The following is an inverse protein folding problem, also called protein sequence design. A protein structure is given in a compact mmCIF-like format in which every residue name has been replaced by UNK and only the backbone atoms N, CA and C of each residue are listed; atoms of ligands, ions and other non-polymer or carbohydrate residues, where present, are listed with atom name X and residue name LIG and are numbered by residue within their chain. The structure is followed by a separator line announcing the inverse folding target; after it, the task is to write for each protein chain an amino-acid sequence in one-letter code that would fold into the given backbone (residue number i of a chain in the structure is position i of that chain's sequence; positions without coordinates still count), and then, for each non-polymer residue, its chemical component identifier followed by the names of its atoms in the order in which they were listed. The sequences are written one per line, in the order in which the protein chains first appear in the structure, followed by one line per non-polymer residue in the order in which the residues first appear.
data_IF_895578620763
#
_entry.id   IF_895578620763
#
_cell.length_a   1.000
_cell.length_b   1.000
_cell.length_c   1.000
_cell.angle_alpha   90.00
_cell.angle_beta   90.00
_cell.angle_gamma   90.00
#
_symmetry.space_group_name_H-M   'P 1'
#
loop_
_entity.id
_entity.type
_entity.pdbx_description
1 polymer ?
#
# COMPACT_ATOMS: atom_id res chain seq x y z
N UNK A 1 -17.94 -2.61 46.60
CA UNK A 1 -18.56 -3.39 46.02
C UNK A 1 -18.82 -3.79 44.39
N UNK A 2 -18.26 -3.51 43.57
CA UNK A 2 -19.48 -3.68 42.09
C UNK A 2 -19.86 -2.45 41.59
N UNK A 3 -19.96 -1.83 40.54
CA UNK A 3 -19.63 -2.12 39.40
C UNK A 3 -18.55 -1.11 38.48
N UNK A 4 -17.76 -1.50 37.59
CA UNK A 4 -17.05 -0.75 36.59
C UNK A 4 -17.99 -0.05 35.65
N UNK A 5 -17.90 0.94 34.68
CA UNK A 5 -17.79 2.35 33.93
C UNK A 5 -17.81 1.34 33.06
N UNK A 6 -19.25 1.33 32.28
CA UNK A 6 -19.30 0.56 31.12
C UNK A 6 -19.04 1.45 29.69
N UNK A 7 -17.84 0.16 29.10
CA UNK A 7 -17.28 0.61 27.72
C UNK A 7 -18.45 1.13 26.98
N UNK A 8 -18.37 3.07 26.78
CA UNK A 8 -19.51 3.88 25.92
C UNK A 8 -19.23 3.32 24.56
N UNK A 9 -20.57 2.24 23.88
CA UNK A 9 -20.52 2.43 22.73
C UNK A 9 -21.73 3.42 22.12
N UNK A 10 -21.20 4.27 21.54
CA UNK A 10 -21.87 4.95 20.74
C UNK A 10 -23.13 4.22 20.21
N UNK A 11 -24.18 4.51 20.64
CA UNK A 11 -25.68 3.48 20.03
C UNK A 11 -26.20 4.71 18.81
N UNK A 12 -25.68 5.23 18.64
CA UNK A 12 -26.54 6.10 17.18
C UNK A 12 -26.66 6.55 15.78
N UNK A 13 -26.12 4.96 15.56
CA UNK A 13 -26.40 4.59 13.69
C UNK A 13 -28.15 3.92 13.73
N UNK A 14 -28.95 4.43 13.67
CA UNK A 14 -29.96 4.04 13.75
C UNK A 14 -30.67 3.54 11.90
N UNK A 15 -30.27 2.26 11.84
CA UNK A 15 -30.50 1.80 10.72
C UNK A 15 -32.08 1.74 10.45
N UNK A 16 -33.07 2.33 10.87
CA UNK A 16 -34.35 2.81 10.34
C UNK A 16 -34.34 3.99 9.58
N UNK A 17 -33.37 5.00 9.94
CA UNK A 17 -33.30 6.46 9.78
C UNK A 17 -32.93 6.31 8.58
N UNK A 18 -33.24 6.37 7.52
CA UNK A 18 -32.90 7.28 5.90
C UNK A 18 -31.12 7.61 5.68
N UNK A 19 -31.37 8.58 6.75
CA UNK A 19 -29.90 9.41 6.55
C UNK A 19 -28.46 8.65 7.28
N UNK A 20 -28.75 7.61 8.37
CA UNK A 20 -27.98 6.78 8.92
C UNK A 20 -27.59 5.59 7.80
N UNK A 21 -28.31 5.68 7.45
CA UNK A 21 -28.26 4.26 5.84
C UNK A 21 -27.25 5.07 4.80
N UNK A 22 -27.33 6.47 4.28
CA UNK A 22 -26.83 7.29 3.90
C UNK A 22 -25.44 7.66 4.19
N UNK A 23 -25.09 7.68 5.51
CA UNK A 23 -23.60 7.81 5.98
C UNK A 23 -22.90 6.64 5.65
N UNK A 24 -23.32 5.70 6.54
CA UNK A 24 -23.14 3.92 6.18
C UNK A 24 -22.68 3.39 4.68
N UNK A 25 -23.18 4.09 4.18
CA UNK A 25 -22.96 3.88 2.95
C UNK A 25 -22.51 4.55 1.56
N UNK A 26 -22.13 6.08 2.33
CA UNK A 26 -21.62 6.82 1.60
C UNK A 26 -19.86 6.38 2.17
N UNK A 27 -19.73 6.18 3.55
CA UNK A 27 -17.82 5.61 3.72
C UNK A 27 -17.76 4.36 2.67
N UNK A 28 -18.62 3.30 2.90
CA UNK A 28 -17.64 2.17 1.65
C UNK A 28 -17.85 2.36 0.44
N UNK A 29 -18.71 3.44 0.02
CA UNK A 29 -18.91 3.93 -1.10
C UNK A 29 -17.73 4.97 -1.81
N UNK A 30 -16.89 5.84 -0.46
CA UNK A 30 -16.34 6.69 -1.09
C UNK A 30 -14.88 5.80 -0.85
N UNK A 31 -14.62 4.72 -0.05
CA UNK A 31 -13.75 4.05 -0.07
C UNK A 31 -13.56 3.10 -1.45
N UNK A 32 -14.70 2.72 -1.98
CA UNK A 32 -14.37 1.93 -3.42
C UNK A 32 -14.08 2.84 -4.29
N UNK A 33 -14.37 4.02 -4.21
CA UNK A 33 -14.44 5.43 -4.96
C UNK A 33 -12.44 5.57 -5.47
N UNK A 34 -12.66 5.60 -4.49
CA UNK A 34 -10.71 5.76 -3.65
C UNK A 34 -10.22 4.86 -4.23
N UNK A 35 -10.53 3.45 -3.99
CA UNK A 35 -9.69 1.99 -4.57
C UNK A 35 -10.19 2.38 -5.99
N UNK A 36 -11.01 2.53 -6.88
CA UNK A 36 -10.97 2.81 -8.33
C UNK A 36 -10.36 3.52 -8.79
N UNK A 37 -10.68 4.71 -8.57
CA UNK A 37 -9.47 5.65 -9.49
C UNK A 37 -7.49 5.47 -8.64
N UNK A 38 -7.70 5.24 -7.68
CA UNK A 38 -5.84 4.43 -7.94
C UNK A 38 -5.86 3.22 -8.50
N UNK A 39 -6.58 2.47 -8.66
CA UNK A 39 -6.72 0.97 -9.31
C UNK A 39 -6.77 1.64 -11.08
N UNK A 40 -7.27 2.65 -11.45
CA UNK A 40 -7.42 2.84 -12.99
C UNK A 40 -5.86 3.26 -13.11
N UNK A 41 -5.20 4.50 -12.00
CA UNK A 41 -3.95 5.13 -12.22
C UNK A 41 -2.84 4.13 -12.15
N UNK A 42 -3.06 3.05 -11.47
CA UNK A 42 -1.90 2.34 -11.34
C UNK A 42 -2.19 0.97 -12.37
N UNK A 43 -3.07 0.88 -12.87
CA UNK A 43 -3.27 -0.32 -13.91
C UNK A 43 -2.45 0.73 -15.45
N UNK A 44 -2.88 1.72 -15.65
CA UNK A 44 -2.34 2.52 -16.74
C UNK A 44 -1.18 3.24 -16.41
N UNK A 45 -0.34 3.18 -15.21
CA UNK A 45 1.15 3.30 -15.19
C UNK A 45 1.59 2.21 -15.41
N UNK A 46 1.30 0.96 -15.17
CA UNK A 46 1.66 -0.36 -15.34
C UNK A 46 1.71 -0.59 -16.47
N UNK A 47 0.83 -0.17 -17.61
CA UNK A 47 0.41 -0.73 -18.86
C UNK A 47 1.39 0.36 -19.94
N UNK A 48 1.83 1.31 -19.29
CA UNK A 48 2.47 2.50 -19.96
C UNK A 48 4.21 1.69 -19.76
N UNK A 49 4.15 1.32 -18.61
CA UNK A 49 5.89 0.92 -18.58
C UNK A 49 6.08 -0.70 -19.26
N UNK A 50 4.87 -1.14 -19.62
CA UNK A 50 5.53 -2.21 -20.01
C UNK A 50 5.11 -1.78 -21.42
N UNK A 51 4.83 -1.08 -22.16
CA UNK A 51 4.77 -0.24 -23.38
C UNK A 51 6.19 0.06 -24.25
N UNK A 52 6.61 0.82 -22.92
CA UNK A 52 7.83 1.52 -22.75
C UNK A 52 9.51 0.88 -22.90
N UNK A 53 8.87 -0.40 -22.50
CA UNK A 53 9.72 -1.21 -22.03
C UNK A 53 9.70 -2.55 -22.71
N UNK A 54 10.08 -2.73 -24.48
CA UNK A 54 9.62 -3.98 -24.92
C UNK A 54 10.52 -5.20 -24.48
N UNK A 55 10.09 -6.53 -24.46
CA UNK A 55 11.11 -7.49 -23.86
C UNK A 55 10.81 -8.51 -24.68
N UNK A 56 12.00 -8.98 -25.30
CA UNK A 56 11.81 -10.39 -25.94
C UNK A 56 11.19 -11.35 -25.05
N UNK A 57 10.26 -12.11 -25.79
CA UNK A 57 8.99 -13.33 -24.96
C UNK A 57 9.68 -14.41 -24.84
N UNK A 58 11.36 -14.98 -24.89
CA UNK A 58 12.07 -15.66 -24.50
C UNK A 58 13.21 -15.11 -23.56
N UNK A 59 13.14 -13.56 -23.59
CA UNK A 59 14.22 -13.60 -22.19
C UNK A 59 13.70 -12.71 -21.03
N UNK A 60 14.09 -12.15 -19.84
CA UNK A 60 13.40 -11.96 -18.90
C UNK A 60 12.69 -10.61 -18.99
N UNK A 61 11.67 -10.90 -18.19
CA UNK A 61 10.31 -9.88 -17.95
C UNK A 61 10.84 -8.58 -17.24
N UNK A 62 11.64 -7.77 -17.73
CA UNK A 62 12.16 -6.30 -17.07
C UNK A 62 11.05 -5.89 -16.90
N UNK A 63 10.01 -5.30 -17.34
CA UNK A 63 8.62 -4.39 -16.94
C UNK A 63 8.11 -4.83 -15.91
N UNK A 64 7.82 -6.15 -16.33
CA UNK A 64 6.92 -7.16 -15.10
C UNK A 64 7.43 -6.88 -13.43
N UNK A 65 9.07 -7.46 -13.63
CA UNK A 65 9.85 -7.19 -12.71
C UNK A 65 10.01 -5.91 -11.73
N UNK A 66 9.98 -4.91 -12.65
CA UNK A 66 10.06 -3.68 -12.58
C UNK A 66 8.87 -3.11 -11.17
N UNK A 67 7.68 -3.53 -12.12
CA UNK A 67 6.62 -2.30 -11.54
C UNK A 67 6.45 -3.32 -10.25
N UNK A 68 6.72 -4.80 -10.03
CA UNK A 68 6.76 -5.52 -8.98
C UNK A 68 7.23 -4.97 -7.14
N UNK A 69 8.79 -5.13 -8.12
CA UNK A 69 9.85 -4.81 -6.88
C UNK A 69 9.79 -2.95 -6.70
N UNK A 70 9.55 -2.04 -7.15
CA UNK A 70 9.33 -1.11 -7.03
C UNK A 70 8.08 -0.57 -6.59
N UNK A 71 6.81 -1.50 -6.75
CA UNK A 71 5.50 -1.80 -6.29
C UNK A 71 5.54 -2.07 -4.76
N UNK A 72 6.54 -3.01 -4.42
CA UNK A 72 6.54 -3.52 -3.35
C UNK A 72 7.37 -2.51 -2.33
N UNK A 73 8.93 -1.69 -3.08
CA UNK A 73 9.22 -1.16 -2.22
C UNK A 73 8.23 0.11 -1.97
N UNK A 74 8.11 0.74 -2.50
CA UNK A 74 6.63 1.70 -2.27
C UNK A 74 5.80 1.24 -1.24
N UNK A 75 4.80 0.51 -1.32
CA UNK A 75 4.06 -0.43 0.04
C UNK A 75 4.97 -0.37 1.34
N UNK A 76 5.95 -0.90 1.31
CA UNK A 76 7.10 -0.62 2.63
C UNK A 76 6.89 0.80 3.20
N UNK A 77 7.89 1.57 2.14
CA UNK A 77 7.51 2.83 2.37
C UNK A 77 6.39 3.58 2.70
N UNK A 78 4.87 3.23 2.26
CA UNK A 78 3.62 3.93 2.65
C UNK A 78 3.25 2.99 3.99
N UNK A 79 3.81 1.69 4.32
CA UNK A 79 3.33 1.37 5.66
C UNK A 79 4.37 2.15 6.75
N UNK A 80 5.41 2.31 6.24
CA UNK A 80 5.96 3.08 7.54
C UNK A 80 5.63 4.49 8.12
N UNK A 81 5.33 5.01 6.57
CA UNK A 81 4.50 6.31 7.29
C UNK A 81 3.65 6.76 7.57
N UNK A 82 2.54 5.46 7.12
CA UNK A 82 1.46 5.58 7.89
C UNK A 82 1.43 4.93 9.35
N UNK A 83 2.40 4.33 9.83
CA UNK A 83 2.43 3.81 11.09
C UNK A 83 2.20 4.42 12.36
N UNK A 84 2.92 5.61 11.80
CA UNK A 84 3.15 7.23 12.77
C UNK A 84 2.17 8.05 12.67
N UNK A 85 0.92 8.25 12.09
CA UNK A 85 -0.08 8.96 11.66
C UNK A 85 -0.91 8.88 12.18
N UNK A 86 -1.11 9.46 13.57
CA UNK A 86 -2.72 9.34 13.95
C UNK A 86 -3.41 10.62 13.49
N UNK A 87 -4.12 10.19 12.16
CA UNK A 87 -4.87 11.25 11.50
C UNK A 87 -4.63 10.97 9.96
N UNK A 88 -3.97 10.15 9.65
CA UNK A 88 -4.22 10.18 8.08
C UNK A 88 -5.62 9.70 7.85
N UNK A 89 -5.86 10.47 6.58
CA UNK A 89 -7.38 10.39 6.31
C UNK A 89 -7.78 8.86 5.61
N UNK A 90 -8.83 8.84 6.00
CA UNK A 90 -9.51 7.56 5.77
C UNK A 90 -9.09 6.40 4.24
N UNK A 91 -9.50 7.85 3.30
CA UNK A 91 -9.37 7.17 2.25
C UNK A 91 -7.81 6.79 1.59
N UNK A 92 -6.64 7.40 2.51
CA UNK A 92 -5.04 7.33 1.92
C UNK A 92 -4.93 5.77 1.64
N UNK A 93 -5.11 4.99 2.67
CA UNK A 93 -4.76 3.45 2.76
C UNK A 93 -5.54 2.86 1.75
N UNK A 94 -6.57 2.78 1.32
CA UNK A 94 -7.57 2.72 0.11
C UNK A 94 -7.26 2.39 -1.33
N UNK A 95 -6.98 4.12 -1.22
CA UNK A 95 -6.92 5.09 -2.21
C UNK A 95 -4.87 4.29 -2.96
N UNK A 96 -4.35 4.58 -1.77
CA UNK A 96 -2.57 4.44 -2.81
C UNK A 96 -2.52 3.00 -2.32
N UNK A 97 -2.62 2.32 -1.62
CA UNK A 97 -2.42 0.69 -1.19
C UNK A 97 -2.95 -0.12 -1.72
N UNK A 98 -4.33 -0.39 -1.67
CA UNK A 98 -5.52 -1.19 -2.67
C UNK A 98 -5.19 -1.05 -3.82
N UNK A 99 -5.66 0.68 -4.32
CA UNK A 99 -5.98 0.86 -5.21
C UNK A 99 -4.99 1.01 -6.36
N UNK A 100 -3.76 2.15 -6.20
CA UNK A 100 -2.58 2.56 -6.84
C UNK A 100 -1.68 1.58 -6.79
N UNK A 101 -1.26 1.00 -5.74
CA UNK A 101 0.03 0.08 -5.72
C UNK A 101 -0.73 -1.14 -6.06
N UNK A 102 -1.98 -1.62 -5.71
CA UNK A 102 -2.96 -2.80 -6.36
C UNK A 102 -3.05 -3.08 -7.59
N UNK A 103 -3.12 -1.69 -8.69
CA UNK A 103 -3.27 -2.17 -9.69
C UNK A 103 -1.96 -2.27 -10.18
N UNK A 104 -1.11 -1.34 -9.94
CA UNK A 104 0.52 -1.23 -10.60
C UNK A 104 0.98 -2.56 -10.73
N UNK A 105 0.82 -3.01 -9.14
CA UNK A 105 1.88 -4.64 -9.38
C UNK A 105 0.86 -5.54 -10.13
N UNK A 106 1.77 -6.84 -10.41
CA UNK A 106 0.15 -8.23 -11.02
C UNK A 106 1.33 -8.96 -10.13
N UNK A 107 1.10 -9.91 -9.61
CA UNK A 107 0.98 -11.85 -9.73
C UNK A 107 0.54 -12.00 -10.79
N UNK A 108 -0.59 -12.23 -11.56
CA UNK A 108 -1.11 -12.85 -12.74
C UNK A 108 -0.07 -12.71 -13.97
N UNK A 109 0.06 -11.12 -14.47
CA UNK A 109 1.43 -11.00 -15.44
C UNK A 109 2.50 -12.45 -15.18
N UNK A 110 3.00 -11.65 -13.88
CA UNK A 110 4.13 -12.74 -13.60
C UNK A 110 4.32 -14.09 -13.51
N UNK A 111 3.18 -15.05 -13.49
CA UNK A 111 3.09 -16.43 -13.60
C UNK A 111 2.74 -16.55 -15.08
N UNK A 112 1.71 -15.72 -15.45
CA UNK A 112 1.67 -16.19 -17.11
C UNK A 112 2.83 -16.12 -18.30
N UNK A 113 3.71 -15.46 -17.63
CA UNK A 113 4.95 -15.22 -18.63
C UNK A 113 5.97 -16.25 -17.53
N UNK A 114 5.89 -16.47 -16.90
CA UNK A 114 6.76 -17.54 -16.01
C UNK A 114 6.67 -18.84 -16.58
N UNK A 115 5.39 -19.32 -17.02
CA UNK A 115 4.97 -20.13 -17.48
C UNK A 115 5.14 -20.26 -19.04
N UNK A 116 4.84 -19.21 -20.17
CA UNK A 116 5.46 -19.09 -21.36
C UNK A 116 6.82 -19.08 -21.49
N UNK A 117 7.56 -18.69 -20.82
CA UNK A 117 8.94 -18.94 -20.39
C UNK A 117 9.47 -20.79 -20.45
N UNK A 118 9.14 -21.02 -19.66
CA UNK A 118 8.94 -22.57 -19.42
C UNK A 118 8.34 -23.49 -20.35
N UNK A 119 7.60 -22.45 -21.56
CA UNK A 119 6.79 -23.13 -22.23
C UNK A 119 7.78 -23.06 -23.76
N UNK A 120 8.48 -21.99 -23.44
CA UNK A 120 9.65 -21.85 -24.98
C UNK A 120 10.97 -22.14 -25.01
N UNK A 121 11.33 -23.11 -23.60
CA UNK A 121 12.04 -23.78 -23.20
C UNK A 121 13.02 -23.18 -22.40
N UNK A 122 12.70 -21.63 -22.50
CA UNK A 122 13.47 -20.63 -21.15
C UNK A 122 13.43 -21.10 -19.64
N UNK A 123 13.34 -22.26 -19.13
CA UNK A 123 13.18 -22.61 -17.97
C UNK A 123 14.01 -22.21 -16.92
N UNK A 124 15.56 -22.00 -17.26
CA UNK A 124 16.26 -21.47 -16.34
C UNK A 124 15.39 -19.67 -16.35
N UNK A 125 15.38 -19.39 -16.91
CA UNK A 125 14.89 -17.72 -17.14
C UNK A 125 13.59 -17.68 -16.32
N UNK A 126 12.56 -18.33 -16.59
CA UNK A 126 11.40 -18.99 -16.07
C UNK A 126 11.59 -18.90 -14.17
N UNK A 127 12.69 -19.70 -13.83
CA UNK A 127 13.21 -20.41 -12.17
C UNK A 127 13.40 -18.65 -11.61
N UNK A 128 14.58 -18.28 -12.69
CA UNK A 128 15.40 -17.06 -11.85
C UNK A 128 14.38 -16.18 -11.66
N UNK A 129 13.65 -15.63 -12.83
CA UNK A 129 11.91 -14.64 -12.90
C UNK A 129 11.46 -15.10 -11.40
N UNK A 130 10.75 -15.66 -11.38
CA UNK A 130 10.06 -16.59 -10.21
C UNK A 130 10.78 -16.32 -8.77
N UNK A 131 12.08 -16.58 -8.77
CA UNK A 131 12.76 -16.51 -7.43
C UNK A 131 13.21 -14.88 -7.00
N UNK A 132 13.53 -14.41 -8.07
CA UNK A 132 13.82 -13.32 -8.35
C UNK A 132 13.12 -12.08 -7.53
N UNK A 133 11.95 -12.08 -8.60
CA UNK A 133 10.04 -11.46 -8.40
C UNK A 133 10.30 -11.77 -6.39
N UNK A 134 10.09 -12.84 -6.16
CA UNK A 134 9.72 -13.43 -4.94
C UNK A 134 11.01 -12.72 -3.72
N UNK A 135 11.96 -13.07 -3.68
CA UNK A 135 13.02 -12.51 -2.97
C UNK A 135 13.36 -11.01 -2.89
N UNK A 136 13.18 -10.25 -4.32
CA UNK A 136 13.32 -9.06 -4.53
C UNK A 136 11.96 -8.17 -3.55
N UNK A 137 10.91 -8.65 -4.18
CA UNK A 137 9.71 -8.01 -3.42
C UNK A 137 9.97 -8.01 -2.16
N UNK A 138 10.50 -8.87 -1.15
CA UNK A 138 10.66 -9.08 0.01
C UNK A 138 11.54 -7.94 0.50
N UNK A 139 12.34 -8.20 0.13
CA UNK A 139 13.63 -7.18 0.25
C UNK A 139 13.58 -6.09 0.17
N UNK A 140 12.46 -5.34 -0.87
CA UNK A 140 12.08 -4.20 -1.50
C UNK A 140 10.74 -3.78 -0.29
N UNK A 141 10.51 -4.53 0.20
CA UNK A 141 9.47 -4.12 1.55
C UNK A 141 9.74 -3.19 2.60
N UNK A 142 11.36 -4.84 2.98
CA UNK A 142 11.94 -4.83 4.45
C UNK A 142 12.49 -2.97 4.28
N UNK A 143 13.32 -2.70 2.84
CA UNK A 143 14.28 -1.90 2.36
C UNK A 143 13.74 -0.28 3.01
N UNK A 144 12.35 -0.14 1.97
CA UNK A 144 10.99 0.76 1.87
C UNK A 144 10.68 1.03 3.31
N UNK A 145 10.13 -0.16 4.31
CA UNK A 145 10.16 0.17 5.41
C UNK A 145 11.09 0.96 6.37
N UNK A 146 12.33 0.12 6.64
CA UNK A 146 13.28 0.10 7.41
C UNK A 146 14.47 1.54 7.08
N UNK A 147 14.48 2.06 5.88
CA UNK A 147 14.71 3.05 5.60
C UNK A 147 14.05 4.24 5.73
N UNK A 148 12.41 4.42 5.84
CA UNK A 148 11.87 5.21 5.77
C UNK A 148 11.49 5.82 7.22
N UNK A 149 11.55 4.87 8.12
CA UNK A 149 11.92 4.91 9.35
C UNK A 149 12.61 5.29 10.20
N UNK A 150 14.11 4.90 9.70
CA UNK A 150 15.09 5.43 9.98
C UNK A 150 15.39 6.89 9.29
N UNK A 151 15.04 7.06 8.41
CA UNK A 151 14.77 9.05 8.05
C UNK A 151 13.79 9.69 8.69
N UNK A 152 12.36 8.79 9.10
CA UNK A 152 11.77 9.80 10.07
C UNK A 152 12.30 9.73 11.75
N UNK A 153 13.20 8.98 11.90
CA UNK A 153 13.85 9.24 13.21
C UNK A 153 14.63 10.36 13.07
N UNK A 154 15.52 11.00 12.39
CA UNK A 154 16.42 11.41 12.25
C UNK A 154 15.62 13.04 11.90
N UNK A 155 14.71 13.13 11.53
CA UNK A 155 14.23 14.59 11.27
C UNK A 155 13.82 14.84 13.01
N UNK A 156 15.20 16.01 12.75
CA UNK A 156 14.45 16.93 14.05
C UNK A 156 13.41 17.42 14.38
N UNK A 157 12.63 17.66 14.76
CA UNK A 157 10.75 18.13 15.22
C UNK A 157 10.26 17.68 16.18
N UNK A 158 10.52 18.14 17.70
CA UNK A 158 8.94 18.24 18.52
C UNK A 158 9.40 19.52 19.35
N UNK A 159 8.71 20.53 19.36
CA UNK A 159 8.04 21.41 19.75
C UNK A 159 8.42 20.75 21.09
N UNK A 160 9.14 22.09 22.06
CA UNK A 160 9.30 22.23 23.58
C UNK A 160 8.05 21.63 24.28
N UNK A 161 8.59 20.44 25.00
CA UNK A 161 8.24 20.56 26.57
C UNK A 161 7.87 21.83 27.27
N UNK A 162 6.01 21.80 27.28
CA UNK A 162 6.09 23.06 28.05
C UNK A 162 6.71 23.29 29.34
N UNK A 163 7.31 24.76 29.21
CA UNK A 163 7.90 25.08 30.68
C UNK A 163 7.26 25.53 31.96
N UNK A 164 6.96 24.66 32.88
CA UNK A 164 6.29 24.92 34.20
C UNK A 164 6.96 26.18 34.97
N UNK A 165 6.45 27.07 34.27
CA UNK A 165 6.87 28.75 35.15
C UNK A 165 6.30 28.06 36.80
N UNK A 166 6.91 28.47 37.75
CA UNK A 166 6.72 28.52 39.24
C UNK A 166 5.60 29.48 39.49
N UNK A 167 4.80 29.25 40.11
CA UNK A 167 3.76 30.39 40.64
C UNK A 167 4.17 30.91 41.65
N UNK A 168 5.10 31.59 41.53
CA UNK A 168 5.41 32.80 42.75
C UNK A 168 4.15 34.00 42.75
N UNK A 169 3.58 33.88 44.27
CA UNK A 169 2.56 34.47 44.18
C UNK A 169 1.41 34.09 44.82
#
# INVERSE_FOLDING_TARGET
MSEPEQRRVDPDVDLAVPADRSELAAHPAAVLAAVSAGGVLGALARAGLSAALPHDPAGFPWPTFAVNLSGCLLIGVLMAVLAGRTGSSALTRPFLGVGVLGGYTTFATHAVEARQLAATGAATTAMAYLVATLTGALLAVWVGYTATERLSRTAPGGPGKPEHRPVDG
#
